data_IF_052023323000
#
_entry.id   IF_052023323000
#
_cell.length_a   1.000
_cell.length_b   1.000
_cell.length_c   1.000
_cell.angle_alpha   90.00
_cell.angle_beta   90.00
_cell.angle_gamma   90.00
#
_symmetry.space_group_name_H-M   'P 1'
#
loop_
_entity.id
_entity.type
_entity.pdbx_description
1 polymer ?
#
# COMPACT_ATOMS: atom_id res chain seq x y z
N UNK A 1 14.75 4.88 -9.44
CA UNK A 1 13.93 5.83 -8.71
C UNK A 1 13.64 5.36 -7.11
N UNK A 2 13.80 5.49 -5.89
CA UNK A 2 13.24 5.13 -4.66
C UNK A 2 11.86 4.55 -4.63
N UNK A 3 11.77 3.10 -4.10
CA UNK A 3 10.14 3.17 -3.68
C UNK A 3 9.63 4.00 -3.38
N UNK A 4 9.93 4.89 -2.52
CA UNK A 4 9.47 5.67 -1.78
C UNK A 4 9.86 6.83 -1.58
N UNK A 5 9.58 8.32 -1.33
CA UNK A 5 10.16 9.16 -1.13
C UNK A 5 10.46 9.50 0.06
N UNK A 6 11.77 9.15 -0.03
CA UNK A 6 13.03 9.43 1.63
C UNK A 6 11.99 10.17 2.79
N UNK A 7 11.40 11.43 2.24
CA UNK A 7 10.85 12.40 2.88
C UNK A 7 9.39 12.10 3.40
N UNK A 8 8.70 11.38 2.94
CA UNK A 8 6.94 11.04 2.90
C UNK A 8 7.54 9.81 4.22
N UNK A 9 8.70 9.38 3.59
CA UNK A 9 8.62 8.12 4.90
C UNK A 9 8.89 8.31 6.20
N UNK A 10 10.15 9.73 6.40
CA UNK A 10 10.56 10.15 7.76
C UNK A 10 9.99 10.59 8.26
N UNK A 11 9.03 11.20 7.99
CA UNK A 11 8.12 12.80 8.06
C UNK A 11 6.79 11.55 8.69
N UNK A 12 6.40 9.87 7.69
CA UNK A 12 5.26 9.19 8.25
C UNK A 12 5.87 8.18 9.35
N UNK A 13 7.18 8.14 9.69
CA UNK A 13 7.60 7.29 11.34
C UNK A 13 7.42 8.69 12.26
N UNK A 14 7.98 9.74 11.91
CA UNK A 14 8.10 10.82 13.29
C UNK A 14 6.72 10.91 13.57
N UNK A 15 5.58 11.47 12.68
CA UNK A 15 4.45 11.64 12.80
C UNK A 15 3.98 10.29 13.43
N UNK A 16 4.38 9.45 13.86
CA UNK A 16 3.89 8.15 14.02
C UNK A 16 4.28 8.19 15.67
N UNK A 17 5.76 8.53 15.93
CA UNK A 17 6.17 8.39 17.16
C UNK A 17 5.41 9.66 18.21
N UNK A 18 5.55 10.98 17.37
CA UNK A 18 5.10 12.13 18.60
C UNK A 18 3.43 11.99 18.46
N UNK A 19 2.81 11.53 17.71
CA UNK A 19 1.29 11.69 17.99
C UNK A 19 0.90 9.89 18.63
N UNK A 20 1.95 9.56 18.71
CA UNK A 20 1.25 8.39 19.67
C UNK A 20 0.67 8.14 21.11
N UNK A 21 -0.11 7.47 21.50
CA UNK A 21 -1.23 7.84 22.75
C UNK A 21 -0.16 6.77 23.37
N UNK A 22 0.75 7.26 24.35
CA UNK A 22 1.50 6.45 25.26
C UNK A 22 0.76 6.46 26.72
N UNK A 23 0.25 6.53 26.44
CA UNK A 23 -1.13 5.98 27.84
C UNK A 23 -1.83 4.71 27.14
N UNK A 24 -1.37 4.00 26.58
CA UNK A 24 -1.84 3.32 26.05
C UNK A 24 -1.12 1.92 25.59
N UNK A 25 -1.19 0.84 27.13
CA UNK A 25 -0.48 -0.50 27.55
C UNK A 25 -0.67 -1.15 26.43
N UNK A 26 0.47 -1.73 25.91
CA UNK A 26 0.62 -3.08 25.24
C UNK A 26 0.37 -2.84 24.06
N UNK A 27 0.05 -1.39 23.28
CA UNK A 27 -0.04 -0.83 21.64
C UNK A 27 1.63 -0.56 21.29
N UNK A 28 1.87 -0.41 20.21
CA UNK A 28 2.70 -0.05 19.83
C UNK A 28 3.07 0.63 18.34
N UNK A 29 3.56 1.34 17.90
CA UNK A 29 4.08 1.51 16.46
C UNK A 29 4.90 0.36 15.63
N UNK A 30 4.00 0.11 14.71
CA UNK A 30 4.67 -0.77 14.00
C UNK A 30 4.48 -0.40 12.43
N UNK A 31 5.01 -0.89 11.23
CA UNK A 31 5.29 -0.23 10.03
C UNK A 31 5.10 -2.18 9.18
N UNK A 32 4.48 -2.02 8.47
CA UNK A 32 4.11 -3.47 7.52
C UNK A 32 4.32 -2.80 6.16
N UNK A 33 5.56 -3.66 5.44
CA UNK A 33 5.97 -3.58 4.35
C UNK A 33 5.67 -4.74 3.37
N UNK A 34 4.68 -4.44 2.68
CA UNK A 34 4.65 -4.98 1.53
C UNK A 34 4.95 -4.91 0.39
N UNK A 35 4.78 -5.35 -1.09
CA UNK A 35 5.29 -5.15 -1.90
C UNK A 35 4.91 -4.48 -3.10
N UNK A 36 3.47 -3.53 -2.77
CA UNK A 36 2.53 -2.35 -3.48
C UNK A 36 2.87 -1.47 -2.47
N UNK A 37 3.13 -1.31 -0.75
CA UNK A 37 2.91 0.00 -0.63
C UNK A 37 3.77 -0.51 1.05
N UNK A 38 4.12 0.67 2.08
CA UNK A 38 4.31 0.60 3.17
C UNK A 38 3.69 0.97 4.19
N UNK A 39 2.71 0.10 5.20
CA UNK A 39 1.49 0.85 6.29
C UNK A 39 2.56 1.46 7.55
N UNK A 40 2.18 2.21 8.17
CA UNK A 40 2.73 2.95 9.37
C UNK A 40 1.61 3.21 10.18
N UNK A 41 1.16 2.08 11.06
CA UNK A 41 0.68 2.52 12.45
C UNK A 41 0.80 3.15 13.32
N UNK A 42 0.34 4.01 14.11
CA UNK A 42 0.40 4.22 15.65
C UNK A 42 -1.07 4.47 16.45
N UNK A 43 -0.74 3.84 17.78
CA UNK A 43 -2.16 3.92 18.76
C UNK A 43 -2.27 5.20 19.14
N UNK A 44 -3.72 5.58 18.97
CA UNK A 44 -4.06 7.00 18.98
C UNK A 44 -4.87 7.31 17.96
N UNK A 45 -5.93 7.64 17.94
CA UNK A 45 -6.47 8.56 16.40
C UNK A 45 -5.74 10.39 16.59
N UNK A 46 -7.11 10.84 15.71
CA UNK A 46 -6.64 12.49 16.01
C UNK A 46 -6.67 13.44 17.14
N UNK A 47 -5.89 13.98 17.50
CA UNK A 47 -5.82 15.02 18.90
C UNK A 47 -7.05 15.72 18.76
N UNK A 48 -8.17 15.81 19.55
CA UNK A 48 -9.37 16.40 19.41
C UNK A 48 -10.36 15.13 18.86
N UNK A 49 -10.22 14.27 18.59
CA UNK A 49 -11.15 13.33 17.75
C UNK A 49 -11.67 13.91 16.62
N UNK A 50 -10.93 14.39 15.54
CA UNK A 50 -11.49 14.87 14.17
C UNK A 50 -11.03 13.34 13.63
N UNK A 51 -12.51 13.23 12.63
CA UNK A 51 -12.46 12.27 11.71
C UNK A 51 -11.56 12.95 10.71
N UNK A 52 -11.07 12.27 10.13
CA UNK A 52 -9.92 12.53 8.82
C UNK A 52 -11.48 12.54 7.35
N UNK A 53 -12.23 11.78 7.51
CA UNK A 53 -13.48 11.25 6.48
C UNK A 53 -14.25 12.44 5.96
N UNK A 54 -13.80 13.05 4.50
CA UNK A 54 -14.58 13.83 3.75
C UNK A 54 -13.97 15.24 4.27
N UNK A 55 -13.23 15.34 5.06
CA UNK A 55 -12.18 15.90 5.08
C UNK A 55 -10.82 16.54 4.41
N UNK A 56 -10.67 18.10 3.86
CA UNK A 56 -9.22 18.54 3.19
C UNK A 56 -8.34 18.29 4.41
N UNK A 57 -7.58 17.87 4.48
CA UNK A 57 -6.05 17.33 5.19
C UNK A 57 -5.09 18.01 4.63
N UNK A 58 -5.28 19.56 4.08
CA UNK A 58 -4.67 20.62 3.63
C UNK A 58 -5.08 21.49 4.95
N UNK A 59 -6.32 21.71 5.48
CA UNK A 59 -6.92 22.15 6.39
C UNK A 59 -7.28 21.85 7.55
N UNK A 60 -6.21 20.77 7.97
CA UNK A 60 -6.33 20.10 9.28
C UNK A 60 -5.59 20.68 10.57
N UNK A 61 -6.04 21.30 11.10
CA UNK A 61 -4.51 22.19 12.24
C UNK A 61 -4.01 20.39 12.87
N UNK A 62 -2.82 21.09 12.94
CA UNK A 62 -1.20 20.41 13.66
C UNK A 62 -2.06 20.82 15.00
N UNK A 63 -1.95 19.43 16.09
CA UNK A 63 -2.08 19.66 17.31
C UNK A 63 -1.11 17.99 17.68
N UNK A 64 -0.20 18.42 18.28
CA UNK A 64 0.80 17.47 19.04
C UNK A 64 0.44 17.08 20.36
N UNK A 65 0.33 15.62 20.06
CA UNK A 65 -0.15 14.49 21.52
C UNK A 65 1.04 14.42 22.50
N UNK A 66 2.39 14.45 22.17
CA UNK A 66 3.80 14.65 22.50
C UNK A 66 4.33 15.95 22.41
N UNK A 67 4.22 16.82 23.05
CA UNK A 67 5.15 18.19 22.91
C UNK A 67 6.52 18.20 23.24
N UNK A 68 7.03 17.61 23.68
CA UNK A 68 8.29 17.66 24.58
C UNK A 68 9.16 16.56 23.50
N UNK A 69 8.27 15.26 22.94
CA UNK A 69 8.96 14.68 21.56
C UNK A 69 9.37 15.05 20.45
N UNK A 70 8.15 15.96 19.90
CA UNK A 70 8.18 16.94 19.04
C UNK A 70 9.09 17.67 18.96
N UNK A 71 9.78 18.73 20.36
CA UNK A 71 10.80 19.81 20.39
C UNK A 71 11.35 18.81 20.31
N UNK A 72 12.14 17.66 20.40
CA UNK A 72 13.33 16.83 20.54
C UNK A 72 13.71 16.39 19.18
N UNK A 73 12.37 16.14 18.13
CA UNK A 73 12.55 15.39 16.90
C UNK A 73 12.63 16.78 16.00
N UNK A 74 11.97 18.13 16.52
CA UNK A 74 12.51 20.10 15.94
C UNK A 74 14.05 19.79 16.23
N UNK A 75 14.75 19.81 17.21
CA UNK A 75 16.06 19.54 17.65
C UNK A 75 17.37 19.31 16.63
N UNK A 76 16.91 17.91 16.72
CA UNK A 76 17.56 16.54 15.43
C UNK A 76 17.58 17.30 14.57
N UNK A 77 16.41 18.45 13.72
CA UNK A 77 16.29 18.54 12.38
C UNK A 77 15.11 17.71 11.39
N UNK A 78 14.89 16.05 12.40
CA UNK A 78 13.75 15.39 11.79
C UNK A 78 12.06 15.81 11.42
N UNK A 79 11.94 17.45 12.23
CA UNK A 79 10.85 17.72 12.04
C UNK A 79 11.16 19.57 11.61
N UNK A 80 9.54 19.80 11.07
CA UNK A 80 9.76 21.32 11.09
C UNK A 80 8.38 21.35 12.38
N UNK A 81 8.65 22.20 12.67
CA UNK A 81 7.96 23.14 13.71
C UNK A 81 6.37 23.43 13.27
N UNK A 82 5.74 23.95 11.99
CA UNK A 82 4.93 24.40 11.61
C UNK A 82 4.12 22.82 11.28
N UNK A 83 3.04 22.79 11.43
CA UNK A 83 2.43 21.23 10.97
C UNK A 83 1.87 21.61 9.82
N UNK A 84 2.84 21.11 8.88
CA UNK A 84 2.77 20.59 7.42
C UNK A 84 2.85 19.47 6.99
N UNK A 85 2.56 17.91 7.98
CA UNK A 85 3.47 16.75 7.82
C UNK A 85 2.42 16.00 6.75
N UNK A 86 0.95 15.95 6.74
CA UNK A 86 0.50 15.85 5.46
C UNK A 86 0.84 16.54 4.29
N UNK A 87 0.28 17.69 4.05
CA UNK A 87 1.16 18.27 3.12
C UNK A 87 2.51 17.55 2.83
N UNK A 88 3.27 18.13 3.62
CA UNK A 88 4.88 17.60 2.92
C UNK A 88 4.65 16.24 2.26
N UNK A 89 4.32 14.59 3.01
CA UNK A 89 3.85 13.63 2.24
C UNK A 89 3.40 13.54 1.19
N UNK A 90 1.92 14.06 0.78
CA UNK A 90 1.28 14.99 -0.39
C UNK A 90 2.28 15.32 -1.63
N UNK A 91 2.96 16.15 -1.26
CA UNK A 91 3.74 16.98 -2.14
C UNK A 91 5.00 16.28 -2.35
N UNK A 92 5.60 15.80 -1.37
CA UNK A 92 6.69 14.94 -2.13
C UNK A 92 5.80 13.79 -2.99
N UNK A 93 5.30 12.87 -2.74
CA UNK A 93 4.34 11.94 -3.87
C UNK A 93 4.31 12.67 -5.06
N UNK A 94 3.62 13.20 -4.56
CA UNK A 94 3.47 14.87 -5.95
C UNK A 94 4.30 14.83 -7.06
N UNK A 95 5.46 15.37 -6.43
CA UNK A 95 6.99 15.69 -7.18
C UNK A 95 7.79 14.38 -7.03
N UNK A 96 6.67 13.61 -7.61
CA UNK A 96 7.73 12.44 -8.23
C UNK A 96 7.49 11.59 -9.30
N UNK A 97 8.54 11.53 -10.23
CA UNK A 97 8.12 11.45 -11.99
C UNK A 97 7.23 10.21 -11.96
N UNK A 98 6.67 8.94 -11.51
CA UNK A 98 6.43 8.04 -11.83
C UNK A 98 4.87 8.13 -10.89
N UNK A 99 4.62 8.77 -10.06
CA UNK A 99 3.69 9.09 -9.39
C UNK A 99 2.05 9.18 -10.75
N UNK A 100 1.79 8.91 -9.93
CA UNK A 100 0.17 9.01 -10.26
C UNK A 100 -1.05 9.04 -9.01
N UNK A 101 -2.31 9.35 -9.57
CA UNK A 101 -3.11 9.46 -8.69
C UNK A 101 -3.28 8.09 -7.67
N UNK A 102 -3.43 7.28 -8.10
CA UNK A 102 -3.49 5.81 -7.74
C UNK A 102 -2.69 5.34 -6.34
N UNK A 103 -1.73 6.18 -6.65
CA UNK A 103 -0.23 6.59 -5.71
C UNK A 103 -0.69 7.03 -4.53
N UNK A 104 -1.62 8.23 -4.16
CA UNK A 104 -1.93 9.10 -3.28
C UNK A 104 -1.45 8.28 -2.16
N UNK A 105 -1.08 8.56 -0.72
CA UNK A 105 -0.90 8.34 0.14
C UNK A 105 -2.32 8.49 0.80
N UNK A 106 -2.78 7.61 1.72
CA UNK A 106 -4.14 7.46 2.42
C UNK A 106 -3.92 7.00 3.88
N UNK A 107 -4.47 8.26 4.70
CA UNK A 107 -4.45 8.56 5.77
C UNK A 107 -5.40 8.40 6.28
N UNK A 108 -5.90 7.46 7.31
CA UNK A 108 -6.88 6.52 8.36
C UNK A 108 -6.95 7.06 9.57
N UNK A 109 -7.75 7.48 10.16
CA UNK A 109 -8.14 7.41 11.34
C UNK A 109 -9.21 7.41 12.26
N UNK A 110 -9.41 6.49 12.97
CA UNK A 110 -10.38 6.52 14.18
C UNK A 110 -10.48 7.28 15.68
N UNK A 111 -11.41 6.74 16.28
CA UNK A 111 -11.01 6.81 17.48
C UNK A 111 -9.33 6.60 18.23
N UNK A 112 -9.25 5.12 18.12
CA UNK A 112 -8.26 4.58 18.81
C UNK A 112 -6.87 4.47 18.32
N UNK A 113 -7.08 4.79 16.85
CA UNK A 113 -5.44 4.43 15.96
C UNK A 113 -5.49 5.37 14.53
N UNK A 114 -4.13 5.57 13.76
CA UNK A 114 -3.95 6.38 13.14
C UNK A 114 -2.88 5.36 12.28
N UNK A 115 -3.51 5.01 10.79
CA UNK A 115 -2.67 4.47 9.47
C UNK A 115 -2.27 5.50 8.59
N UNK A 116 -1.03 5.46 8.09
CA UNK A 116 -0.70 6.04 7.08
C UNK A 116 -0.36 4.99 5.94
N UNK A 117 -0.72 4.92 5.02
CA UNK A 117 -0.49 3.91 3.50
C UNK A 117 0.61 4.98 2.60
N UNK A 118 1.53 4.20 2.60
CA UNK A 118 2.24 5.31 1.30
C UNK A 118 2.63 4.04 0.24
N UNK A 119 2.55 4.53 -1.27
CA UNK A 119 2.32 3.36 -1.79
C UNK A 119 3.60 3.31 -2.97
N UNK A 120 4.14 2.25 -2.72
CA UNK A 120 5.43 1.84 -3.39
C UNK A 120 5.02 2.21 -5.18
N UNK A 121 5.90 3.36 -6.04
CA UNK A 121 5.62 4.15 -6.89
C UNK A 121 6.22 3.55 -8.23
N UNK A 122 7.39 2.40 -7.61
CA UNK A 122 7.85 1.14 -8.89
C UNK A 122 7.06 0.26 -8.90
N UNK A 123 6.20 0.32 -7.95
CA UNK A 123 5.39 -1.08 -7.98
C UNK A 123 4.14 -1.54 -9.14
N UNK A 124 4.26 -2.41 -10.20
CA UNK A 124 3.19 -2.11 -11.75
C UNK A 124 3.84 -1.19 -12.65
N UNK A 125 5.32 -0.20 -12.46
CA UNK A 125 6.22 -0.23 -13.65
C UNK A 125 6.52 -1.08 -13.85
N UNK A 126 6.77 -1.52 -14.88
CA UNK A 126 7.70 -2.38 -15.98
C UNK A 126 8.75 -1.58 -15.83
N UNK A 127 9.96 -2.29 -15.62
CA UNK A 127 11.39 -1.89 -15.64
C UNK A 127 11.77 -2.14 -17.29
N UNK A 128 11.75 -1.34 -17.36
CA UNK A 128 12.52 -1.73 -19.33
C UNK A 128 13.67 -1.67 -18.77
N UNK A 129 14.28 -3.00 -18.33
CA UNK A 129 16.03 -2.39 -17.83
C UNK A 129 16.72 -2.59 -19.38
N UNK A 130 16.99 -1.19 -20.27
CA UNK A 130 18.09 -0.92 -20.90
C UNK A 130 19.71 -1.55 -20.06
N UNK A 131 19.25 -3.07 -20.52
CA UNK A 131 20.69 -3.89 -20.39
C UNK A 131 21.44 -3.14 -21.58
N UNK A 132 22.18 -2.44 -21.30
CA UNK A 132 23.71 -1.88 -22.17
C UNK A 132 24.45 -1.74 -20.67
N UNK A 133 24.96 -2.99 -20.58
CA UNK A 133 25.74 -3.48 -19.85
C UNK A 133 26.18 -5.38 -19.78
N UNK A 134 27.29 -5.31 -21.03
CA UNK A 134 27.71 -6.15 -21.16
C UNK A 134 28.23 -7.46 -20.23
N UNK A 135 27.95 -8.55 -20.10
CA UNK A 135 28.14 -9.58 -19.40
C UNK A 135 27.15 -10.57 -19.88
N UNK A 136 27.26 -11.61 -20.62
CA UNK A 136 27.33 -13.21 -20.37
C UNK A 136 25.79 -13.57 -19.53
N UNK A 137 24.91 -14.15 -20.15
CA UNK A 137 23.86 -15.50 -20.51
C UNK A 137 22.39 -15.27 -20.06
N UNK A 138 21.69 -15.99 -21.13
CA UNK A 138 20.80 -16.50 -21.19
C UNK A 138 19.41 -15.63 -21.59
N UNK A 139 19.05 -15.45 -22.83
CA UNK A 139 17.87 -15.17 -23.39
C UNK A 139 16.48 -15.44 -22.67
N UNK A 140 15.89 -13.98 -22.93
CA UNK A 140 14.75 -14.00 -23.45
C UNK A 140 12.96 -14.05 -22.68
N UNK A 141 12.41 -12.91 -23.00
CA UNK A 141 11.11 -12.61 -22.74
C UNK A 141 10.62 -11.55 -22.67
N UNK A 142 10.19 -11.49 -23.49
CA UNK A 142 8.89 -10.01 -23.91
C UNK A 142 7.84 -10.19 -22.81
N UNK A 143 7.53 -8.71 -21.97
CA UNK A 143 7.19 -8.41 -20.67
C UNK A 143 5.47 -8.50 -20.82
N UNK A 144 4.92 -8.36 -21.69
CA UNK A 144 3.25 -8.45 -21.61
C UNK A 144 2.95 -9.73 -21.33
N UNK A 145 3.98 -11.21 -21.64
CA UNK A 145 4.04 -12.54 -20.99
C UNK A 145 3.37 -12.66 -20.23
N UNK A 146 4.06 -11.89 -18.98
CA UNK A 146 3.95 -12.93 -17.49
C UNK A 146 2.58 -11.82 -16.73
N UNK A 147 2.06 -10.96 -16.95
CA UNK A 147 0.88 -10.84 -16.47
C UNK A 147 -0.58 -11.24 -17.32
N UNK A 148 -0.48 -11.84 -18.62
CA UNK A 148 -1.33 -12.52 -19.40
C UNK A 148 -1.16 -14.05 -18.86
N UNK A 149 0.47 -14.47 -18.75
CA UNK A 149 0.56 -16.00 -18.43
C UNK A 149 0.06 -16.12 -16.46
N UNK A 150 -0.18 -15.68 -15.87
CA UNK A 150 -0.79 -15.39 -14.87
C UNK A 150 -2.37 -15.58 -14.74
N UNK A 151 -2.91 -14.62 -15.73
CA UNK A 151 -4.17 -14.27 -15.56
C UNK A 151 -4.72 -15.29 -16.17
N UNK A 152 -3.81 -16.33 -17.36
CA UNK A 152 -4.36 -17.31 -17.94
C UNK A 152 -4.02 -18.45 -17.00
N UNK A 153 -3.08 -18.77 -16.12
CA UNK A 153 -2.47 -19.56 -15.40
C UNK A 153 -4.07 -19.83 -14.20
N UNK A 154 -4.28 -18.69 -13.97
CA UNK A 154 -5.71 -18.41 -12.69
C UNK A 154 -6.98 -19.43 -13.51
N UNK A 155 -7.11 -18.99 -14.89
CA UNK A 155 -7.90 -18.81 -15.79
C UNK A 155 -8.76 -20.73 -16.53
N UNK A 156 -6.95 -21.29 -16.19
CA UNK A 156 -7.05 -22.58 -16.33
C UNK A 156 -7.01 -23.11 -15.35
N UNK A 157 -6.82 -23.23 -13.97
CA UNK A 157 -7.27 -23.53 -12.80
C UNK A 157 -8.72 -23.77 -12.59
N UNK A 158 -9.19 -22.48 -12.81
CA UNK A 158 -10.49 -22.37 -12.41
C UNK A 158 -11.29 -23.35 -13.76
N UNK A 159 -10.79 -23.12 -14.57
CA UNK A 159 -11.60 -23.90 -16.03
C UNK A 159 -11.28 -25.39 -15.31
N UNK A 160 -10.29 -26.02 -14.67
CA UNK A 160 -10.18 -27.24 -14.49
C UNK A 160 -10.88 -27.48 -13.58
N UNK A 161 -10.92 -26.59 -12.07
CA UNK A 161 -11.71 -27.12 -11.03
C UNK A 161 -13.00 -26.02 -10.64
N UNK A 162 -13.95 -25.35 -10.92
CA UNK A 162 -14.92 -24.20 -11.04
C UNK A 162 -15.03 -24.08 -8.97
N UNK A 163 -14.86 -25.21 -8.66
CA UNK A 163 -15.09 -24.78 -7.10
C UNK A 163 -13.48 -24.62 -6.22
N UNK A 164 -12.66 -24.59 -7.38
CA UNK A 164 -11.05 -24.51 -6.64
C UNK A 164 -11.05 -23.06 -5.38
N UNK A 165 -10.86 -23.11 -4.17
CA UNK A 165 -10.56 -21.66 -3.19
C UNK A 165 -9.16 -21.02 -3.73
N UNK A 166 -9.86 -19.45 -3.98
CA UNK A 166 -8.63 -18.80 -4.30
C UNK A 166 -7.16 -18.95 -2.98
N UNK A 167 -7.28 -19.32 -1.86
CA UNK A 167 -6.31 -19.80 -1.21
C UNK A 167 -5.36 -20.68 -1.74
N UNK A 168 -6.14 -21.84 -2.82
CA UNK A 168 -5.54 -23.29 -2.83
C UNK A 168 -4.83 -22.63 -4.30
N UNK A 169 -5.70 -21.37 -5.13
CA UNK A 169 -4.79 -21.37 -6.34
C UNK A 169 -3.70 -20.59 -6.01
N UNK A 170 -3.25 -19.70 -5.03
CA UNK A 170 -2.33 -18.58 -4.38
C UNK A 170 -1.43 -19.01 -4.18
N UNK A 171 -1.20 -20.45 -2.87
CA UNK A 171 -0.66 -21.60 -2.78
C UNK A 171 0.13 -22.28 -4.38
N UNK A 172 -0.80 -22.85 -4.93
CA UNK A 172 -0.55 -23.63 -6.42
C UNK A 172 0.64 -22.54 -7.62
N UNK A 173 0.19 -21.40 -7.19
CA UNK A 173 0.85 -20.46 -7.79
C UNK A 173 2.26 -19.24 -7.31
N UNK A 174 2.42 -19.68 -6.09
CA UNK A 174 3.58 -18.94 -5.52
C UNK A 174 3.39 -17.72 -5.09
N UNK A 175 1.80 -17.36 -5.29
CA UNK A 175 1.07 -15.68 -5.01
C UNK A 175 0.49 -15.50 -4.02
N UNK A 176 0.11 -14.08 -3.17
CA UNK A 176 -0.33 -13.98 -2.26
C UNK A 176 -1.83 -13.86 -2.70
N UNK A 177 -2.96 -14.31 -1.75
CA UNK A 177 -4.28 -14.68 -2.10
C UNK A 177 -5.26 -13.16 -2.50
N UNK A 178 -4.84 -12.33 -1.78
CA UNK A 178 -4.92 -10.98 -2.55
C UNK A 178 -4.19 -10.64 -3.75
N UNK A 179 -3.66 -10.91 -4.65
CA UNK A 179 -2.92 -11.20 -5.62
C UNK A 179 -4.08 -11.52 -6.60
N UNK A 180 -4.54 -12.86 -5.98
CA UNK A 180 -5.34 -13.62 -6.70
C UNK A 180 -6.42 -12.93 -7.20
N UNK A 181 -6.97 -12.68 -5.84
CA UNK A 181 -8.51 -11.89 -6.02
C UNK A 181 -8.29 -11.11 -7.25
N UNK A 182 -7.39 -10.10 -6.57
CA UNK A 182 -7.03 -8.62 -7.45
C UNK A 182 -7.19 -9.10 -9.46
N UNK A 183 -6.45 -10.24 -9.49
CA UNK A 183 -6.20 -10.90 -11.23
C UNK A 183 -7.50 -11.13 -11.39
N UNK A 184 -8.71 -12.02 -10.67
CA UNK A 184 -10.15 -12.82 -10.80
C UNK A 184 -10.57 -11.37 -11.31
N UNK A 185 -10.88 -10.46 -10.30
CA UNK A 185 -11.74 -9.10 -10.40
C UNK A 185 -11.24 -8.35 -12.43
N UNK A 186 -10.16 -8.55 -12.47
CA UNK A 186 -9.62 -7.47 -13.42
C UNK A 186 -9.93 -9.01 -14.80
N UNK A 187 -10.49 -9.93 -14.77
CA UNK A 187 -11.12 -11.01 -15.43
C UNK A 187 -12.53 -10.90 -15.83
N UNK A 188 -13.46 -10.09 -17.03
CA UNK A 188 -14.55 -9.75 -17.09
C UNK A 188 -15.56 -11.02 -17.28
N UNK A 189 -14.83 -12.04 -17.76
CA UNK A 189 -15.49 -13.25 -18.00
C UNK A 189 -15.64 -14.69 -16.65
N UNK A 190 -14.88 -13.96 -15.45
CA UNK A 190 -15.09 -14.81 -14.42
C UNK A 190 -15.78 -14.39 -13.30
N UNK A 191 -16.77 -14.84 -12.66
CA UNK A 191 -17.67 -14.39 -12.18
C UNK A 191 -17.90 -15.65 -10.72
N UNK A 192 -17.36 -15.31 -9.48
CA UNK A 192 -18.14 -16.20 -8.20
C UNK A 192 -19.77 -16.07 -7.89
N UNK A 193 -20.05 -17.47 -8.22
CA UNK A 193 -21.75 -17.61 -7.80
C UNK A 193 -21.97 -18.55 -6.54
N UNK A 194 -22.79 -17.81 -5.29
CA UNK A 194 -23.35 -18.46 -4.63
C UNK A 194 -22.38 -17.58 -3.00
N UNK A 195 -22.28 -18.80 -2.05
CA UNK A 195 -21.66 -18.00 -0.89
C UNK A 195 -20.66 -18.98 -0.42
N UNK A 196 -19.94 -18.55 0.64
CA UNK A 196 -19.29 -19.27 1.03
C UNK A 196 -18.58 -20.51 0.56
N UNK A 197 -18.40 -21.87 1.31
CA UNK A 197 -17.64 -23.15 1.00
C UNK A 197 -18.74 -23.88 -0.40
N UNK A 198 -19.83 -23.25 -0.76
CA UNK A 198 -20.98 -23.87 -1.59
C UNK A 198 -21.05 -22.93 -2.78
N UNK A 199 -20.08 -22.10 -3.14
CA UNK A 199 -20.12 -21.50 -4.28
C UNK A 199 -18.90 -21.87 -5.07
N UNK A 200 -19.14 -21.43 -6.43
CA UNK A 200 -18.17 -21.59 -7.63
C UNK A 200 -18.01 -20.85 -8.34
N UNK A 201 -17.27 -20.78 -9.19
CA UNK A 201 -16.76 -19.90 -10.13
C UNK A 201 -17.40 -20.34 -11.95
N UNK A 202 -18.09 -19.25 -12.26
CA UNK A 202 -18.27 -19.19 -13.64
C UNK A 202 -18.04 -18.69 -14.70
N UNK A 203 -17.44 -19.37 -15.82
CA UNK A 203 -16.41 -18.93 -16.85
C UNK A 203 -18.08 -18.37 -17.73
N UNK A 204 -17.91 -16.95 -18.03
CA UNK A 204 -18.76 -16.27 -19.43
C UNK A 204 -18.22 -16.64 -20.36
N UNK A 205 -18.68 -17.07 -21.48
CA UNK A 205 -18.74 -17.26 -22.52
C UNK A 205 -19.09 -16.13 -23.12
N UNK A 206 -18.55 -15.48 -24.64
CA UNK A 206 -18.50 -14.22 -25.56
C UNK A 206 -19.97 -14.36 -25.76
#
# INVERSE_FOLDING_TARGET
MPDYPDRAVLEGVVNALIHRNYMEIGSEVHIDMFDDRIEIYSPGGMVSGISLEGKDLLKIPSKRRNPILADIFSRLKYMERRGSGFKKILADYEGQVEFDETKMPVFEADNDDFTLTLYNLNYGHDYVMNVNDTRNGTQGGTQDGTQDKLQKQIFDMIEENPQIPTSEIAAKLGVGVRTVKRRIKQMTNIVYVGSGYSGHWEIKGE
#
